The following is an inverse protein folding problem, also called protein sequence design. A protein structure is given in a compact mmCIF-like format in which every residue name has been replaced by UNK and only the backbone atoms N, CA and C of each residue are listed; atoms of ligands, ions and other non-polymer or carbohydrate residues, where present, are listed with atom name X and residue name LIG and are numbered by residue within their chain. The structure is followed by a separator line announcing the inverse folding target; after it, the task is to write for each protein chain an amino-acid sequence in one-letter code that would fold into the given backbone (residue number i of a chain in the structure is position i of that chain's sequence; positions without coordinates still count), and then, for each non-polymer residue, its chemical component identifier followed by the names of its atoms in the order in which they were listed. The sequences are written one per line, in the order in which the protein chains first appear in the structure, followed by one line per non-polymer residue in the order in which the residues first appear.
data_IF_782535863052
#
_entry.id   IF_782535863052
#
_cell.length_a   1.000
_cell.length_b   1.000
_cell.length_c   1.000
_cell.angle_alpha   90.00
_cell.angle_beta   90.00
_cell.angle_gamma   90.00
#
_symmetry.space_group_name_H-M   'P 1'
#
loop_
_entity.id
_entity.type
_entity.pdbx_description
1 polymer ?
#
# COMPACT_ATOMS: atom_id res chain seq x y z
N UNK A 1 -12.41 -2.13 36.51
CA UNK A 1 -12.05 -2.29 35.14
C UNK A 1 -11.85 -1.35 35.08
N UNK A 2 -10.95 -0.25 34.85
CA UNK A 2 -9.94 1.35 34.09
C UNK A 2 -10.16 1.35 32.71
N UNK A 3 -10.38 2.24 32.33
CA UNK A 3 -10.29 2.58 31.03
C UNK A 3 -8.78 3.04 30.74
N UNK A 4 -8.34 2.66 29.77
CA UNK A 4 -6.61 2.81 29.92
C UNK A 4 -6.61 4.14 29.29
N UNK A 5 -6.30 5.55 30.11
CA UNK A 5 -6.17 6.67 29.36
C UNK A 5 -5.12 6.72 28.62
N UNK A 6 -4.98 6.92 27.55
CA UNK A 6 -4.09 6.95 26.39
C UNK A 6 -3.43 8.53 26.82
N UNK A 7 -2.36 8.54 26.95
CA UNK A 7 -0.94 9.74 26.88
C UNK A 7 -1.30 10.30 25.58
N UNK A 8 -1.06 11.35 25.20
CA UNK A 8 -0.83 12.00 24.34
C UNK A 8 0.11 11.37 23.16
N UNK A 9 1.43 10.94 23.64
CA UNK A 9 2.72 9.98 23.09
C UNK A 9 1.78 8.98 22.57
N UNK A 10 1.35 8.45 22.98
CA UNK A 10 0.09 7.24 22.68
C UNK A 10 -1.28 7.42 21.66
N UNK A 11 -1.55 8.11 21.69
CA UNK A 11 -2.82 8.62 20.86
C UNK A 11 -1.99 9.29 19.08
N UNK A 12 -0.82 9.77 19.64
CA UNK A 12 0.53 10.22 18.03
C UNK A 12 0.64 9.24 17.82
N UNK A 13 1.06 8.10 18.20
CA UNK A 13 1.92 6.70 18.00
C UNK A 13 0.35 5.94 17.14
N UNK A 14 -0.57 5.85 17.62
CA UNK A 14 -1.76 4.81 17.56
C UNK A 14 -2.37 5.51 15.55
N UNK A 15 -2.02 7.04 15.85
CA UNK A 15 -2.38 7.58 14.44
C UNK A 15 -1.47 7.60 13.59
N UNK A 16 -0.31 7.73 13.87
CA UNK A 16 0.38 6.94 12.52
C UNK A 16 0.39 5.86 12.01
N UNK A 17 0.50 4.62 13.19
CA UNK A 17 0.34 4.02 13.09
C UNK A 17 -1.06 3.24 11.82
N UNK A 18 -2.00 4.17 11.84
CA UNK A 18 -3.23 3.77 11.27
C UNK A 18 -3.25 4.49 9.73
N UNK A 19 -1.88 5.59 9.68
CA UNK A 19 -1.58 6.14 8.83
C UNK A 19 -0.75 5.39 7.94
N UNK A 20 -0.48 4.63 8.84
CA UNK A 20 1.08 3.61 7.73
C UNK A 20 0.30 2.53 7.12
N UNK A 21 -0.94 2.04 8.10
CA UNK A 21 -1.70 0.57 7.44
C UNK A 21 -2.35 0.87 6.69
N UNK A 22 -3.32 2.26 6.38
CA UNK A 22 -3.71 2.96 4.93
C UNK A 22 -2.72 2.88 4.16
N UNK A 23 -1.98 3.65 4.19
CA UNK A 23 -0.91 3.85 3.45
C UNK A 23 -0.23 1.73 2.71
N UNK A 24 -0.32 1.10 3.16
CA UNK A 24 -0.21 -0.55 3.29
C UNK A 24 -0.82 -0.80 2.76
N UNK A 25 -2.46 -0.68 2.92
CA UNK A 25 -3.43 -1.36 2.16
C UNK A 25 -3.97 0.00 0.92
N UNK A 26 -3.34 1.06 0.61
CA UNK A 26 -3.92 1.38 -0.79
C UNK A 26 -2.89 0.35 -1.67
N UNK A 27 -1.38 0.70 -1.12
CA UNK A 27 -0.53 0.07 -2.29
C UNK A 27 -0.84 -1.29 -2.47
N UNK A 28 -1.17 -2.05 -1.59
CA UNK A 28 -2.02 -3.25 -2.18
C UNK A 28 -2.78 -3.90 -3.04
N UNK A 29 -4.31 -2.68 -2.49
CA UNK A 29 -5.03 -2.31 -3.27
C UNK A 29 -4.84 -2.19 -4.79
N UNK A 30 -3.57 -1.32 -5.23
CA UNK A 30 -3.23 -0.95 -5.81
C UNK A 30 -2.14 -1.99 -6.98
N UNK A 31 -1.60 -2.36 -5.95
CA UNK A 31 -1.07 -4.01 -6.76
C UNK A 31 -1.82 -4.90 -7.08
N UNK A 32 -3.08 -5.02 -6.55
CA UNK A 32 -4.16 -6.07 -6.87
C UNK A 32 -4.70 -5.72 -7.81
N UNK A 33 -5.31 -4.30 -8.22
CA UNK A 33 -5.76 -3.74 -9.19
C UNK A 33 -5.04 -3.72 -10.91
N UNK A 34 -3.62 -4.04 -10.34
CA UNK A 34 -3.28 -3.80 -11.89
C UNK A 34 -2.47 -4.92 -12.23
N UNK A 35 -2.32 -6.22 -11.18
CA UNK A 35 -2.05 -7.57 -11.59
C UNK A 35 -2.49 -8.23 -13.08
N UNK A 36 -3.33 -7.65 -13.71
CA UNK A 36 -3.81 -8.04 -15.14
C UNK A 36 -2.61 -7.65 -16.12
N UNK A 37 -2.50 -6.50 -15.94
CA UNK A 37 -1.24 -5.72 -16.74
C UNK A 37 -0.29 -6.31 -16.41
N UNK A 38 0.59 -7.18 -15.63
CA UNK A 38 1.14 -7.77 -15.53
C UNK A 38 1.22 -9.30 -16.01
N UNK A 39 0.37 -10.47 -16.03
CA UNK A 39 -0.55 -10.99 -16.84
C UNK A 39 -0.62 -10.90 -18.16
N UNK A 40 -0.83 -9.70 -18.59
CA UNK A 40 -1.27 -9.41 -20.29
C UNK A 40 0.22 -9.50 -20.78
N UNK A 41 1.38 -8.98 -19.78
CA UNK A 41 2.46 -8.57 -20.27
C UNK A 41 3.40 -10.25 -20.52
N UNK A 42 3.15 -10.64 -19.58
CA UNK A 42 3.52 -12.33 -19.56
C UNK A 42 3.47 -13.10 -20.94
N UNK A 43 1.44 -12.78 -21.44
CA UNK A 43 0.90 -13.60 -21.92
C UNK A 43 1.06 -13.39 -23.70
N UNK A 44 1.34 -11.98 -23.83
CA UNK A 44 1.24 -11.05 -25.00
C UNK A 44 2.37 -10.12 -25.75
N UNK A 45 3.08 -9.83 -24.22
CA UNK A 45 4.17 -9.30 -24.17
C UNK A 45 3.75 -7.69 -24.42
N UNK A 46 2.32 -7.07 -24.10
CA UNK A 46 1.94 -5.64 -24.16
C UNK A 46 2.96 -4.81 -22.75
N UNK A 47 3.87 -3.92 -22.80
CA UNK A 47 4.45 -3.46 -21.93
C UNK A 47 3.25 -2.44 -21.13
N UNK A 48 3.62 -2.77 -19.67
CA UNK A 48 3.63 -2.17 -18.94
C UNK A 48 3.34 -0.88 -19.08
N UNK A 49 2.32 0.36 -19.10
CA UNK A 49 2.74 1.60 -19.04
C UNK A 49 3.78 2.22 -17.79
N UNK A 50 4.83 2.67 -18.64
CA UNK A 50 5.74 3.74 -17.77
C UNK A 50 5.15 4.07 -16.21
N UNK A 51 4.53 4.59 -15.94
CA UNK A 51 4.19 5.50 -14.71
C UNK A 51 3.07 4.63 -13.92
N UNK A 52 2.67 3.27 -14.45
CA UNK A 52 1.81 2.25 -13.81
C UNK A 52 3.20 1.37 -12.81
N UNK A 53 4.10 1.29 -14.08
CA UNK A 53 5.12 0.65 -13.55
C UNK A 53 6.01 1.26 -12.46
N UNK A 54 6.33 2.04 -12.43
CA UNK A 54 6.89 3.47 -11.18
C UNK A 54 5.99 3.14 -9.98
N UNK A 55 4.66 3.68 -10.26
CA UNK A 55 3.50 3.42 -8.67
C UNK A 55 3.80 1.67 -8.75
N UNK A 56 3.74 1.16 -9.33
CA UNK A 56 3.88 -0.48 -8.80
C UNK A 56 5.00 -0.98 -7.92
N UNK A 57 6.38 -0.02 -8.21
CA UNK A 57 7.28 -0.18 -8.21
C UNK A 57 7.73 0.46 -6.44
N UNK A 58 6.73 1.71 -6.33
CA UNK A 58 6.70 2.25 -5.24
C UNK A 58 5.46 1.42 -4.07
N UNK A 59 4.77 1.11 -5.05
CA UNK A 59 3.98 0.44 -3.99
C UNK A 59 4.35 -0.88 -2.96
N UNK A 60 5.28 -2.02 -3.95
CA UNK A 60 5.87 -2.58 -3.56
C UNK A 60 6.46 -2.48 -2.12
N UNK A 61 7.08 -1.09 -2.12
CA UNK A 61 7.73 -0.75 -1.50
C UNK A 61 7.29 -0.51 0.11
N UNK A 62 5.73 0.03 0.04
CA UNK A 62 4.88 0.90 0.50
C UNK A 62 4.28 -0.59 0.97
N UNK A 63 3.96 -1.15 0.43
CA UNK A 63 2.97 -2.44 0.64
C UNK A 63 3.84 -3.17 2.25
N UNK A 64 5.16 -3.71 1.71
CA UNK A 64 6.05 -3.82 2.43
C UNK A 64 7.19 -4.57 2.95
#
# INVERSE_FOLDING_TARGET
MGLAVRTAKQIAADAKARASEAKRQEARAFLASTDWMVVRFAETGTPIPAEIAEKRAQARIDAG
#
